data_IF_776457551939
#
_entry.id   IF_776457551939
#
_cell.length_a   1.000
_cell.length_b   1.000
_cell.length_c   1.000
_cell.angle_alpha   90.00
_cell.angle_beta   90.00
_cell.angle_gamma   90.00
#
_symmetry.space_group_name_H-M   'P 1'
#
loop_
_entity.id
_entity.type
_entity.pdbx_description
1 polymer ?
#
# COMPACT_ATOMS: atom_id res chain seq x y z
N UNK A 1 53.66 -15.65 -11.84
CA UNK A 1 53.99 -14.07 -10.78
C UNK A 1 53.30 -13.37 -10.88
N UNK A 2 52.22 -12.75 -9.81
CA UNK A 2 51.14 -11.87 -9.55
C UNK A 2 50.76 -10.65 -10.39
N UNK A 3 49.66 -10.00 -11.31
CA UNK A 3 49.41 -9.14 -11.00
C UNK A 3 47.61 -8.99 -10.64
N UNK A 4 47.62 -8.32 -8.87
CA UNK A 4 46.47 -8.27 -8.96
C UNK A 4 45.82 -7.16 -9.30
N UNK A 5 44.83 -7.08 -9.86
CA UNK A 5 44.22 -5.65 -10.53
C UNK A 5 43.03 -5.56 -9.41
N UNK A 6 43.34 -4.87 -8.46
CA UNK A 6 42.16 -4.08 -7.49
C UNK A 6 41.24 -3.09 -8.24
N UNK A 7 40.23 -3.29 -8.86
CA UNK A 7 39.67 -2.49 -9.08
C UNK A 7 38.71 -2.17 -7.66
N UNK A 8 39.14 -1.54 -7.33
CA UNK A 8 38.32 -0.68 -5.73
C UNK A 8 37.01 0.38 -6.81
N UNK A 9 35.65 -0.59 -6.67
CA UNK A 9 34.71 -0.02 -6.95
C UNK A 9 33.85 1.65 -6.09
N UNK A 10 34.85 2.44 -5.59
CA UNK A 10 34.07 3.17 -4.97
C UNK A 10 32.79 3.88 -4.86
N UNK A 11 31.84 4.26 -3.82
CA UNK A 11 30.92 5.45 -4.38
C UNK A 11 29.70 4.76 -5.19
N UNK A 12 28.44 4.83 -4.87
CA UNK A 12 27.69 5.53 -4.57
C UNK A 12 26.72 5.06 -3.44
N UNK A 13 26.74 5.30 -1.91
CA UNK A 13 25.81 5.70 -1.38
C UNK A 13 24.64 6.24 -2.09
N UNK A 14 23.75 4.83 -2.42
CA UNK A 14 22.36 5.30 -3.14
C UNK A 14 21.22 5.54 -1.77
N UNK A 15 21.15 6.96 -1.40
CA UNK A 15 20.25 7.66 -0.38
C UNK A 15 19.29 7.17 -1.38
N UNK A 16 18.05 6.28 -1.80
CA UNK A 16 17.27 6.10 -2.13
C UNK A 16 16.20 7.48 -2.06
N UNK A 17 15.75 8.57 -2.44
CA UNK A 17 15.53 9.48 -2.05
C UNK A 17 13.98 9.06 -1.80
N UNK A 18 13.89 9.84 -0.96
CA UNK A 18 11.98 9.90 -0.83
C UNK A 18 11.63 10.57 -1.27
N UNK A 19 11.10 10.49 -2.56
CA UNK A 19 10.63 11.37 -3.34
C UNK A 19 9.37 10.00 -4.30
N UNK A 20 8.31 10.38 -3.65
CA UNK A 20 6.82 9.66 -4.51
C UNK A 20 5.34 9.43 -2.79
N UNK A 21 5.62 10.42 -2.15
CA UNK A 21 4.49 10.26 -1.20
C UNK A 21 3.18 10.70 -2.06
N UNK A 22 3.36 11.35 -2.87
CA UNK A 22 1.75 11.73 -3.83
C UNK A 22 1.47 11.35 -4.63
N UNK A 23 2.27 10.50 -5.99
CA UNK A 23 2.63 9.65 -6.85
C UNK A 23 2.14 8.27 -6.35
N UNK A 24 2.23 7.74 -4.99
CA UNK A 24 2.44 6.79 -4.57
C UNK A 24 0.67 6.40 -4.10
N UNK A 25 0.06 7.29 -3.35
CA UNK A 25 -1.45 7.61 -3.16
C UNK A 25 -2.11 7.61 -3.88
N UNK A 26 -2.23 8.16 -5.35
CA UNK A 26 -2.97 7.84 -6.70
C UNK A 26 -2.76 6.62 -6.62
N UNK A 27 -2.00 6.21 -7.35
CA UNK A 27 -1.41 4.59 -7.47
C UNK A 27 -2.08 3.46 -6.25
N UNK A 28 -2.15 3.59 -5.19
CA UNK A 28 -3.01 3.09 -4.48
C UNK A 28 -4.47 3.04 -4.20
N UNK A 29 -4.82 4.03 -4.40
CA UNK A 29 -6.25 4.69 -4.86
C UNK A 29 -7.17 3.56 -5.97
N UNK A 30 -6.12 3.74 -7.25
CA UNK A 30 -6.21 3.17 -8.36
C UNK A 30 -6.21 1.44 -7.87
N UNK A 31 -5.59 0.87 -7.05
CA UNK A 31 -5.49 -0.46 -7.04
C UNK A 31 -6.69 -0.34 -5.66
N UNK A 32 -7.02 -0.43 -4.77
CA UNK A 32 -8.26 -0.41 -3.88
C UNK A 32 -9.22 -0.26 -4.93
N UNK A 33 -9.49 0.63 -6.15
CA UNK A 33 -11.00 0.71 -6.50
C UNK A 33 -10.57 -0.46 -7.53
N UNK A 34 -10.32 -0.78 -8.13
CA UNK A 34 -9.26 -1.82 -9.27
C UNK A 34 -10.44 -2.94 -8.11
N UNK A 35 -9.96 -3.56 -7.16
CA UNK A 35 -10.11 -4.62 -6.17
C UNK A 35 -11.03 -4.38 -5.88
N UNK A 36 -12.15 -3.23 -5.74
CA UNK A 36 -13.20 -3.25 -5.48
C UNK A 36 -14.28 -3.25 -6.74
N UNK A 37 -13.81 -3.45 -7.39
CA UNK A 37 -14.42 -3.55 -9.16
C UNK A 37 -14.63 -5.21 -9.28
N UNK A 38 -13.36 -5.60 -8.76
CA UNK A 38 -12.93 -7.28 -8.27
C UNK A 38 -13.93 -8.21 -7.62
N UNK A 39 -14.11 -7.43 -6.28
CA UNK A 39 -15.12 -7.91 -5.30
C UNK A 39 -16.36 -7.92 -5.66
N UNK A 40 -17.13 -6.73 -6.01
CA UNK A 40 -18.15 -6.68 -6.92
C UNK A 40 -18.49 -7.76 -8.10
N UNK A 41 -17.56 -7.92 -9.07
CA UNK A 41 -17.44 -9.49 -9.78
C UNK A 41 -17.43 -10.68 -9.43
N UNK A 42 -16.49 -10.41 -8.08
CA UNK A 42 -16.63 -12.18 -7.44
C UNK A 42 -18.38 -12.62 -6.59
N UNK A 43 -18.75 -11.14 -6.16
CA UNK A 43 -20.04 -11.09 -5.73
C UNK A 43 -20.75 -12.23 -5.87
N UNK A 44 -20.90 -11.37 -7.51
CA UNK A 44 -22.14 -11.70 -8.33
C UNK A 44 -22.03 -13.53 -8.74
N UNK A 45 -20.46 -14.05 -8.69
CA UNK A 45 -20.44 -15.58 -9.26
C UNK A 45 -20.54 -15.98 -7.85
N UNK A 46 -20.79 -15.85 -6.80
CA UNK A 46 -20.73 -16.07 -5.31
C UNK A 46 -19.44 -16.80 -4.85
N UNK A 47 -18.31 -16.24 -5.00
CA UNK A 47 -16.98 -16.71 -5.23
C UNK A 47 -16.36 -15.75 -4.05
N UNK A 48 -16.41 -16.28 -2.63
CA UNK A 48 -16.22 -15.90 -1.38
C UNK A 48 -14.77 -15.95 -1.19
N UNK A 49 -13.92 -16.99 -2.37
CA UNK A 49 -12.77 -16.78 -1.94
C UNK A 49 -11.95 -15.60 -2.13
N UNK A 50 -12.33 -15.35 -3.70
CA UNK A 50 -11.68 -14.15 -4.25
C UNK A 50 -12.52 -12.90 -3.73
N UNK A 51 -13.53 -12.91 -3.18
CA UNK A 51 -13.82 -11.86 -2.64
C UNK A 51 -13.09 -10.92 -1.29
N UNK A 52 -12.35 -12.41 -0.21
CA UNK A 52 -12.24 -12.15 0.89
C UNK A 52 -10.82 -11.72 0.60
N UNK A 53 -9.80 -12.85 -0.39
CA UNK A 53 -8.70 -12.21 -1.07
C UNK A 53 -8.30 -10.85 -1.54
N UNK A 54 -9.66 -9.99 -1.75
CA UNK A 54 -9.35 -8.38 -2.26
C UNK A 54 -9.58 -7.62 -1.26
N UNK A 55 -10.89 -8.51 -1.06
CA UNK A 55 -10.73 -7.39 1.05
C UNK A 55 -9.56 -7.51 1.92
N UNK A 56 -9.12 -8.56 1.93
CA UNK A 56 -8.02 -8.30 2.41
C UNK A 56 -6.70 -7.87 2.10
N UNK A 57 -6.58 -7.79 0.93
CA UNK A 57 -5.43 -7.11 0.21
C UNK A 57 -5.74 -5.27 0.29
N UNK A 58 -7.05 -4.59 0.16
CA UNK A 58 -7.18 -3.63 0.38
C UNK A 58 -7.31 -3.03 1.78
N UNK A 59 -7.27 -4.20 2.58
CA UNK A 59 -7.23 -3.59 4.15
C UNK A 59 -5.60 -3.37 4.68
N UNK A 60 -5.12 -4.48 4.01
CA UNK A 60 -3.45 -4.34 3.83
C UNK A 60 -2.86 -2.93 3.27
N UNK A 61 -3.08 -2.62 2.64
CA UNK A 61 -2.92 -1.45 1.29
C UNK A 61 -3.46 -0.10 1.89
N UNK A 62 -4.86 -0.12 2.58
CA UNK A 62 -5.22 1.01 3.63
C UNK A 62 -4.49 1.54 4.51
N UNK A 63 -4.05 0.19 5.34
CA UNK A 63 -3.59 0.07 6.77
C UNK A 63 -2.11 1.02 6.56
N UNK A 64 -1.18 0.42 5.59
CA UNK A 64 0.10 0.62 5.17
C UNK A 64 0.03 1.61 4.25
N UNK A 65 -0.87 2.31 3.86
CA UNK A 65 -0.76 3.73 3.52
C UNK A 65 -1.94 4.78 3.49
N UNK A 66 -1.80 5.20 5.08
CA UNK A 66 -2.91 5.54 6.06
C UNK A 66 -2.95 7.15 5.51
N UNK A 67 -1.93 7.87 5.51
CA UNK A 67 -1.56 9.52 4.89
C UNK A 67 -2.47 9.36 3.53
N UNK A 68 -2.57 8.24 2.87
CA UNK A 68 -3.28 8.29 1.52
C UNK A 68 -5.04 8.83 1.50
N UNK A 69 -5.80 8.09 2.96
CA UNK A 69 -7.03 8.03 3.02
C UNK A 69 -7.53 9.02 4.35
N UNK A 70 -6.90 10.36 4.42
CA UNK A 70 -7.37 11.57 5.69
C UNK A 70 -8.86 11.15 6.21
N UNK A 71 -9.61 11.05 5.27
CA UNK A 71 -10.65 11.16 5.81
C UNK A 71 -11.05 9.83 6.53
N UNK A 72 -10.57 8.85 6.10
CA UNK A 72 -10.40 7.22 7.10
C UNK A 72 -10.22 7.16 8.61
N UNK A 73 -8.93 8.25 8.61
CA UNK A 73 -8.24 8.59 9.79
C UNK A 73 -9.13 9.34 10.76
N UNK A 74 -9.62 10.44 9.93
CA UNK A 74 -10.76 10.96 10.74
C UNK A 74 -11.69 10.25 10.88
N UNK A 75 -12.49 9.42 10.71
CA UNK A 75 -13.56 8.42 11.11
C UNK A 75 -12.94 7.55 12.27
N UNK A 76 -11.83 6.96 11.89
CA UNK A 76 -11.43 6.18 13.04
C UNK A 76 -10.60 6.60 14.26
N UNK A 77 -10.34 8.43 14.44
CA UNK A 77 -10.34 8.60 15.83
C UNK A 77 -11.68 9.42 16.31
N UNK A 78 -12.96 9.47 15.57
CA UNK A 78 -14.27 9.74 15.66
C UNK A 78 -14.80 8.96 16.50
N UNK A 79 -14.29 7.69 15.84
CA UNK A 79 -15.17 6.26 16.63
C UNK A 79 -14.48 5.91 17.79
N UNK A 80 -13.20 5.96 17.59
CA UNK A 80 -12.33 5.81 19.28
C UNK A 80 -12.81 6.47 20.24
N UNK A 81 -13.16 8.11 20.02
CA UNK A 81 -13.98 8.94 21.13
C UNK A 81 -15.41 8.42 21.09
N UNK A 82 -15.89 8.05 20.71
CA UNK A 82 -17.72 7.43 20.64
C UNK A 82 -17.77 6.16 21.57
N UNK A 83 -16.53 5.21 21.57
CA UNK A 83 -16.41 3.70 22.40
C UNK A 83 -15.77 4.12 23.77
N UNK A 84 -15.19 5.30 23.64
CA UNK A 84 -14.80 5.55 25.32
C UNK A 84 -15.78 6.35 26.35
N UNK A 85 -16.89 6.51 25.72
CA UNK A 85 -18.36 6.81 26.82
C UNK A 85 -19.09 6.36 26.78
#
# INVERSE_FOLDING_TARGET
MKKYLLIALATSCGVAFAASSESNCDSVRAQIKKNHEGIDAAYHKDDACTMGKLMIQNRHMIESNMACFPKLEQLMEQRQKMQGQ
#
